data_IF_769644187530
#
_entry.id   IF_769644187530
#
_cell.length_a   1.000
_cell.length_b   1.000
_cell.length_c   1.000
_cell.angle_alpha   90.00
_cell.angle_beta   90.00
_cell.angle_gamma   90.00
#
_symmetry.space_group_name_H-M   'P 1'
#
loop_
_entity.id
_entity.type
_entity.pdbx_description
1 polymer ?
#
# COMPACT_ATOMS: atom_id res chain seq x y z
N UNK A 1 -52.34 -20.51 -36.45
CA UNK A 1 -51.37 -19.46 -36.72
C UNK A 1 -51.78 -18.65 -35.07
N UNK A 2 -52.48 -18.28 -34.24
CA UNK A 2 -52.67 -17.27 -33.44
C UNK A 2 -51.38 -17.97 -32.03
N UNK A 3 -52.09 -19.41 -31.92
CA UNK A 3 -51.36 -20.24 -30.87
C UNK A 3 -49.93 -20.16 -31.31
N UNK A 4 -49.42 -20.57 -32.06
CA UNK A 4 -47.97 -20.31 -32.63
C UNK A 4 -47.60 -19.39 -32.82
N UNK A 5 -48.02 -18.11 -32.71
CA UNK A 5 -47.81 -16.58 -32.52
C UNK A 5 -47.84 -16.31 -30.80
N UNK A 6 -48.28 -16.85 -30.31
CA UNK A 6 -48.73 -16.47 -28.47
C UNK A 6 -47.00 -17.32 -28.38
N UNK A 7 -47.04 -18.95 -28.34
CA UNK A 7 -45.76 -19.66 -28.00
C UNK A 7 -44.29 -18.82 -28.43
N UNK A 8 -44.30 -18.73 -29.59
CA UNK A 8 -43.10 -17.63 -29.86
C UNK A 8 -43.02 -16.14 -29.14
N UNK A 9 -43.92 -15.86 -28.87
CA UNK A 9 -43.92 -14.49 -27.74
C UNK A 9 -43.37 -14.71 -26.47
N UNK A 10 -43.67 -15.93 -25.66
CA UNK A 10 -43.37 -16.42 -24.74
C UNK A 10 -42.01 -17.09 -25.01
N UNK A 11 -41.67 -17.85 -25.71
CA UNK A 11 -39.93 -17.80 -26.05
C UNK A 11 -38.99 -16.68 -26.10
N UNK A 12 -39.61 -15.62 -27.06
CA UNK A 12 -39.12 -14.26 -26.93
C UNK A 12 -38.61 -13.54 -25.56
N UNK A 13 -39.71 -13.99 -24.43
CA UNK A 13 -39.90 -13.01 -22.92
C UNK A 13 -38.97 -13.72 -22.00
N UNK A 14 -38.59 -15.76 -22.41
CA UNK A 14 -37.90 -16.60 -21.90
C UNK A 14 -36.68 -16.00 -22.10
N UNK A 15 -36.27 -15.64 -23.54
CA UNK A 15 -34.98 -16.14 -23.81
C UNK A 15 -34.24 -13.92 -23.17
N UNK A 16 -35.29 -13.09 -22.77
CA UNK A 16 -35.09 -11.79 -22.61
C UNK A 16 -34.51 -11.87 -21.36
N UNK A 17 -35.43 -13.08 -20.43
CA UNK A 17 -35.32 -13.00 -18.82
C UNK A 17 -33.85 -14.26 -18.45
N UNK A 18 -33.28 -14.70 -19.59
CA UNK A 18 -32.24 -14.93 -19.33
C UNK A 18 -31.24 -14.62 -19.75
N UNK A 19 -31.25 -13.54 -21.00
CA UNK A 19 -29.83 -13.00 -21.38
C UNK A 19 -30.03 -11.78 -20.28
N UNK A 20 -31.36 -11.42 -19.22
CA UNK A 20 -31.42 -9.91 -18.56
C UNK A 20 -30.44 -10.90 -16.68
N UNK A 21 -30.66 -11.80 -16.93
CA UNK A 21 -30.12 -12.70 -15.74
C UNK A 21 -28.69 -12.77 -15.76
N UNK A 22 -28.21 -13.61 -17.35
CA UNK A 22 -26.95 -13.22 -17.60
C UNK A 22 -26.41 -11.99 -17.71
N UNK A 23 -26.61 -10.87 -17.85
CA UNK A 23 -26.26 -9.42 -17.94
C UNK A 23 -25.89 -8.93 -16.65
N UNK A 24 -26.94 -8.94 -15.55
CA UNK A 24 -26.76 -8.73 -14.33
C UNK A 24 -25.60 -9.76 -13.72
N UNK A 25 -25.28 -10.78 -13.73
CA UNK A 25 -24.73 -11.78 -12.83
C UNK A 25 -23.27 -11.56 -13.71
N UNK A 26 -23.08 -11.23 -14.96
CA UNK A 26 -21.87 -10.61 -15.50
C UNK A 26 -21.74 -9.17 -14.92
N UNK A 27 -22.50 -8.26 -14.71
CA UNK A 27 -21.93 -7.28 -14.02
C UNK A 27 -21.75 -6.94 -12.73
N UNK A 28 -22.59 -8.45 -11.55
CA UNK A 28 -22.21 -8.74 -10.35
C UNK A 28 -20.41 -8.76 -10.19
N UNK A 29 -20.27 -9.60 -11.35
CA UNK A 29 -18.34 -10.48 -11.16
C UNK A 29 -17.75 -8.72 -10.97
N UNK A 30 -18.47 -7.95 -12.57
CA UNK A 30 -17.40 -6.79 -13.01
C UNK A 30 -16.94 -5.95 -11.17
N UNK A 31 -18.47 -5.78 -11.05
CA UNK A 31 -18.29 -5.17 -9.51
C UNK A 31 -17.58 -6.08 -8.95
N UNK A 32 -17.74 -6.78 -8.31
CA UNK A 32 -16.78 -7.77 -7.47
C UNK A 32 -15.52 -8.01 -7.36
N UNK A 33 -14.96 -7.64 -8.91
CA UNK A 33 -13.51 -7.74 -9.31
C UNK A 33 -13.26 -6.13 -9.20
N UNK A 34 -13.96 -5.15 -9.06
CA UNK A 34 -13.72 -3.65 -8.99
C UNK A 34 -13.29 -3.26 -7.72
N UNK A 35 -14.37 -3.54 -6.85
CA UNK A 35 -14.69 -3.24 -5.31
C UNK A 35 -13.09 -3.79 -4.78
N UNK A 36 -12.53 -5.03 -5.17
CA UNK A 36 -11.65 -5.85 -4.61
C UNK A 36 -10.20 -5.25 -4.96
N UNK A 37 -9.98 -4.62 -6.27
CA UNK A 37 -8.97 -3.99 -6.74
C UNK A 37 -9.26 -2.27 -5.76
N UNK A 38 -10.20 -1.66 -5.52
CA UNK A 38 -10.31 -0.57 -4.69
C UNK A 38 -9.97 -1.08 -3.53
N UNK A 39 -10.17 -1.89 -2.77
CA UNK A 39 -10.24 -2.63 -1.54
C UNK A 39 -8.58 -2.55 -1.17
N UNK A 40 -7.57 -2.92 -1.85
CA UNK A 40 -6.57 -3.09 -1.93
C UNK A 40 -5.19 -2.07 -2.03
N UNK A 41 -6.14 -1.06 -3.40
CA UNK A 41 -5.84 0.25 -3.14
C UNK A 41 -5.76 1.05 -2.01
N UNK A 42 -6.77 0.97 -1.01
CA UNK A 42 -7.41 1.29 -0.37
C UNK A 42 -6.12 0.85 0.90
N UNK A 43 -5.84 0.03 0.72
CA UNK A 43 -5.24 -1.08 2.16
C UNK A 43 -3.94 -0.66 2.05
N UNK A 44 -3.18 -0.56 1.04
CA UNK A 44 -1.70 -0.17 0.50
C UNK A 44 -1.74 0.86 0.59
N UNK A 45 -2.56 1.88 0.29
CA UNK A 45 -2.49 3.46 1.17
C UNK A 45 -2.02 3.78 2.49
N UNK A 46 -3.39 3.37 3.18
CA UNK A 46 -3.21 3.61 4.49
C UNK A 46 -1.41 2.85 5.31
N UNK A 47 -1.89 1.76 4.10
CA UNK A 47 -0.19 0.67 5.04
C UNK A 47 1.03 1.54 4.77
N UNK A 48 0.99 1.99 3.89
CA UNK A 48 2.54 3.28 2.97
C UNK A 48 2.32 4.27 4.01
N UNK A 49 1.37 4.93 4.43
CA UNK A 49 1.54 6.13 5.01
C UNK A 49 1.58 5.72 6.83
N UNK A 50 0.78 4.62 7.14
CA UNK A 50 1.27 4.85 8.90
C UNK A 50 2.95 4.14 8.21
N UNK A 51 3.39 3.33 7.82
CA UNK A 51 4.73 2.84 8.03
C UNK A 51 5.38 4.56 7.79
N UNK A 52 5.45 5.09 7.10
CA UNK A 52 6.28 6.39 6.57
C UNK A 52 6.26 7.39 7.79
N UNK A 53 4.55 7.86 8.06
CA UNK A 53 4.77 8.47 9.83
C UNK A 53 5.70 7.55 10.91
N UNK A 54 5.55 6.31 10.87
CA UNK A 54 6.14 5.68 11.83
C UNK A 54 7.69 6.21 11.80
N UNK A 55 8.23 5.63 10.24
CA UNK A 55 9.81 5.83 10.03
C UNK A 55 9.67 7.25 10.36
N UNK A 56 9.32 8.21 9.38
CA UNK A 56 9.64 9.65 9.69
C UNK A 56 9.56 10.56 11.08
N UNK A 57 8.85 9.83 12.09
CA UNK A 57 8.84 9.90 13.47
C UNK A 57 10.23 9.47 14.14
N UNK A 58 10.57 8.31 14.28
CA UNK A 58 11.75 7.45 14.57
C UNK A 58 13.06 8.49 14.18
N UNK A 59 12.99 8.81 13.00
CA UNK A 59 14.28 9.31 12.00
C UNK A 59 14.59 10.66 12.64
N UNK A 60 13.93 11.30 12.93
CA UNK A 60 13.46 12.78 13.35
C UNK A 60 13.86 12.78 14.89
N UNK A 61 13.65 11.86 15.65
CA UNK A 61 14.31 11.73 16.95
C UNK A 61 15.56 11.55 17.25
N UNK A 62 16.43 10.88 16.25
CA UNK A 62 18.08 10.84 15.87
C UNK A 62 18.42 12.02 16.63
N UNK A 63 19.82 12.01 17.33
CA UNK A 63 20.86 13.08 17.56
C UNK A 63 21.61 13.40 16.48
N UNK A 64 21.79 12.15 15.45
CA UNK A 64 22.65 12.36 14.49
C UNK A 64 22.60 11.35 13.50
N UNK A 65 22.69 11.19 12.33
CA UNK A 65 22.48 10.71 11.34
C UNK A 65 22.58 8.55 11.48
N UNK A 66 24.00 8.88 12.29
CA UNK A 66 23.81 6.73 12.74
C UNK A 66 22.64 6.58 13.40
N UNK A 67 22.24 7.83 15.09
CA UNK A 67 21.13 7.36 15.53
C UNK A 67 19.87 7.20 14.48
N UNK A 68 19.61 7.90 13.89
CA UNK A 68 18.89 8.33 13.12
C UNK A 68 18.32 7.05 12.14
N UNK A 69 19.15 6.99 11.44
CA UNK A 69 19.25 5.42 11.00
C UNK A 69 19.19 3.72 11.32
N UNK A 70 19.54 4.05 12.47
CA UNK A 70 19.67 2.59 13.74
C UNK A 70 18.20 2.64 14.05
N UNK A 71 17.47 3.68 14.42
CA UNK A 71 16.11 3.78 14.85
C UNK A 71 14.71 3.87 13.43
N UNK A 72 15.40 4.38 12.72
CA UNK A 72 14.63 3.85 11.43
C UNK A 72 14.34 2.59 11.02
N UNK A 73 15.89 1.62 11.09
CA UNK A 73 15.85 0.66 10.54
C UNK A 73 14.88 -0.30 11.30
N UNK A 74 14.91 -0.18 12.62
CA UNK A 74 14.98 -0.59 13.72
C UNK A 74 12.61 -0.64 13.67
N UNK A 75 12.55 0.21 12.91
CA UNK A 75 10.93 0.75 13.08
C UNK A 75 10.65 0.17 11.76
N UNK A 76 11.18 0.01 10.54
CA UNK A 76 11.21 -0.48 9.53
C UNK A 76 10.73 -1.92 9.93
N UNK A 77 11.70 -2.62 10.08
CA UNK A 77 11.70 -4.26 11.01
C UNK A 77 10.54 -4.45 11.55
N UNK A 78 10.54 -3.97 12.69
CA UNK A 78 9.11 -3.96 13.51
C UNK A 78 7.50 -3.48 12.85
N UNK A 79 7.60 -2.94 12.02
CA UNK A 79 6.43 -2.46 10.87
C UNK A 79 6.10 -3.28 10.19
N UNK A 80 6.70 -4.01 9.44
CA UNK A 80 7.28 -5.09 8.57
C UNK A 80 7.22 -6.78 9.37
N UNK A 81 7.37 -6.59 10.29
CA UNK A 81 7.51 -7.92 11.54
C UNK A 81 8.44 -8.84 11.25
N UNK A 82 10.00 -8.20 10.68
CA UNK A 82 10.75 -9.25 9.85
C UNK A 82 11.81 -8.90 10.99
N UNK A 83 12.70 -10.24 11.01
CA UNK A 83 13.81 -10.15 12.15
C UNK A 83 14.91 -10.17 10.86
N UNK A 84 16.12 -9.26 11.44
CA UNK A 84 17.30 -9.87 10.81
C UNK A 84 18.24 -10.75 10.35
N UNK A 85 17.24 -11.90 11.27
CA UNK A 85 18.27 -13.40 11.01
C UNK A 85 18.22 -14.13 9.79
N UNK A 86 17.59 -13.76 8.52
CA UNK A 86 17.44 -14.09 7.30
C UNK A 86 17.96 -12.66 6.25
N UNK A 87 19.16 -13.39 5.08
CA UNK A 87 19.88 -12.92 4.16
C UNK A 87 18.59 -11.55 3.73
N UNK A 88 17.63 -12.71 3.30
CA UNK A 88 15.95 -12.14 2.49
C UNK A 88 15.89 -10.62 3.39
N UNK A 89 15.81 -10.88 4.81
CA UNK A 89 14.88 -9.86 5.64
C UNK A 89 16.61 -8.38 5.37
N UNK A 90 17.73 -8.98 5.69
CA UNK A 90 18.69 -8.56 5.91
C UNK A 90 18.54 -7.52 4.66
N UNK A 91 18.58 -7.62 3.39
CA UNK A 91 18.80 -7.22 2.31
C UNK A 91 17.98 -6.13 2.25
N UNK A 92 16.09 -6.82 2.78
CA UNK A 92 14.89 -5.78 2.52
C UNK A 92 15.51 -4.41 3.33
N UNK A 93 16.04 -4.09 4.38
CA UNK A 93 16.24 -3.57 5.39
C UNK A 93 17.42 -2.87 4.75
N UNK A 94 18.56 -3.54 4.40
CA UNK A 94 19.74 -2.49 3.76
C UNK A 94 18.62 -1.77 1.98
N UNK A 95 17.88 -2.27 1.52
CA UNK A 95 17.62 -1.57 0.13
C UNK A 95 16.84 -0.62 0.82
N UNK A 96 16.09 -0.55 2.16
CA UNK A 96 15.59 0.83 2.75
C UNK A 96 16.16 1.47 3.06
N UNK A 97 17.28 1.29 3.45
CA UNK A 97 18.27 2.50 3.60
C UNK A 97 18.22 3.60 3.24
N UNK A 98 18.59 3.74 1.81
CA UNK A 98 18.29 5.33 0.50
C UNK A 98 17.04 6.12 1.35
N UNK A 99 15.93 5.41 1.67
CA UNK A 99 14.47 6.03 2.15
C UNK A 99 14.87 6.87 3.43
N UNK A 100 15.47 6.23 4.28
CA UNK A 100 16.11 6.82 5.52
C UNK A 100 17.03 7.89 5.76
N UNK A 101 17.81 7.56 4.47
CA UNK A 101 19.14 8.91 4.42
C UNK A 101 17.99 9.73 3.51
N UNK A 102 17.30 9.93 2.88
CA UNK A 102 16.26 10.76 2.64
C UNK A 102 15.16 11.24 3.81
N UNK A 103 14.65 11.00 4.03
CA UNK A 103 14.16 11.08 5.59
C UNK A 103 14.82 11.99 6.56
N UNK A 104 16.02 11.15 7.06
CA UNK A 104 16.86 12.81 7.51
C UNK A 104 17.74 13.51 6.99
N UNK A 105 17.85 13.54 5.58
CA UNK A 105 18.29 14.55 5.12
C UNK A 105 17.14 15.19 4.62
N UNK A 106 15.81 15.36 4.67
CA UNK A 106 14.73 16.25 4.48
C UNK A 106 14.64 16.94 6.30
N UNK A 107 14.90 16.12 7.22
CA UNK A 107 14.70 16.81 8.72
C UNK A 107 16.18 17.51 9.29
N UNK A 108 17.15 17.34 8.54
CA UNK A 108 18.21 18.18 8.96
C UNK A 108 18.74 19.40 8.10
N UNK A 109 17.94 19.98 6.53
CA UNK A 109 17.94 20.55 5.96
C UNK A 109 17.56 21.70 6.12
N UNK A 110 18.46 22.93 7.02
CA UNK A 110 17.86 24.37 7.14
C UNK A 110 17.11 24.83 6.38
N UNK A 111 15.83 25.84 7.01
CA UNK A 111 15.60 26.65 5.55
C UNK A 111 16.64 27.81 5.59
N UNK A 112 17.34 27.44 4.19
CA UNK A 112 18.58 28.26 3.46
C UNK A 112 17.76 29.55 3.51
N UNK A 113 17.75 30.67 4.44
CA UNK A 113 17.77 32.09 4.23
C UNK A 113 16.30 32.39 4.33
N UNK A 114 14.81 32.46 4.91
CA UNK A 114 14.33 33.18 5.03
C UNK A 114 14.04 34.99 4.83
N UNK A 115 14.74 35.36 3.63
CA UNK A 115 14.66 36.51 3.24
C UNK A 115 14.77 36.56 1.83
N UNK A 116 13.04 35.85 1.11
CA UNK A 116 12.68 36.22 0.65
C UNK A 116 10.75 35.57 0.85
N UNK A 117 9.86 36.10 0.65
CA UNK A 117 8.63 35.77 0.58
C UNK A 117 7.85 34.97 -0.69
N UNK A 118 8.47 33.75 -1.24
CA UNK A 118 8.24 33.37 -2.01
C UNK A 118 8.82 31.56 -1.35
N UNK A 119 10.00 31.64 -0.77
CA UNK A 119 10.66 30.64 -0.78
C UNK A 119 10.10 29.32 0.13
N UNK A 120 8.76 29.29 0.66
CA UNK A 120 8.12 28.52 1.95
C UNK A 120 7.62 26.81 1.33
N UNK A 121 7.62 27.22 -0.59
CA UNK A 121 7.10 26.07 -0.57
C UNK A 121 8.81 24.84 -1.36
N UNK A 122 9.77 25.58 -1.66
CA UNK A 122 10.17 24.83 -2.83
C UNK A 122 11.43 24.02 -2.11
N UNK A 123 11.95 24.10 -0.49
CA UNK A 123 13.04 23.44 -0.26
C UNK A 123 12.29 22.89 0.80
N UNK A 124 10.99 22.66 1.21
CA UNK A 124 10.47 21.60 1.56
C UNK A 124 9.71 20.50 0.78
N UNK A 125 9.53 20.92 -0.19
CA UNK A 125 8.77 19.70 -1.78
C UNK A 125 9.53 19.21 -2.02
N UNK A 126 10.65 20.16 -2.19
CA UNK A 126 12.63 18.76 -2.64
C UNK A 126 12.73 17.76 -1.45
N UNK A 127 12.71 18.18 -0.37
CA UNK A 127 12.66 17.12 0.52
C UNK A 127 11.85 15.69 0.56
N UNK A 128 10.52 16.15 0.54
CA UNK A 128 9.21 15.13 0.48
C UNK A 128 9.38 14.28 -1.05
N UNK A 129 9.99 15.39 -2.24
CA UNK A 129 9.93 14.74 -3.59
C UNK A 129 11.07 13.54 -3.34
N UNK A 130 12.53 13.90 -2.96
CA UNK A 130 13.43 12.60 -2.29
C UNK A 130 12.99 11.57 -1.58
N UNK A 131 12.69 11.87 -0.61
CA UNK A 131 11.52 10.74 0.13
C UNK A 131 10.50 9.74 -0.96
N UNK A 132 10.11 10.39 -1.48
CA UNK A 132 8.86 9.59 -2.61
C UNK A 132 9.48 8.92 -3.59
N UNK A 133 10.83 9.82 -4.17
CA UNK A 133 11.86 8.83 -5.04
C UNK A 133 12.33 7.50 -4.63
N UNK A 134 13.01 7.80 -3.46
CA UNK A 134 13.72 6.81 -3.00
C UNK A 134 12.76 5.46 -2.67
N UNK A 135 11.26 6.03 -1.83
CA UNK A 135 10.49 4.59 -1.32
C UNK A 135 9.85 4.21 -2.92
N UNK A 136 9.52 4.77 -4.01
CA UNK A 136 9.15 3.73 -5.14
C UNK A 136 10.18 3.37 -5.82
N UNK A 137 11.57 3.43 -5.42
CA UNK A 137 12.53 2.84 -5.88
C UNK A 137 12.67 1.31 -5.11
N UNK A 138 12.71 1.79 -3.73
CA UNK A 138 12.57 0.89 -3.17
C UNK A 138 11.11 -0.20 -3.17
N UNK A 139 10.38 0.35 -3.51
CA UNK A 139 8.86 -0.47 -3.89
C UNK A 139 9.08 -1.74 -5.23
N UNK A 140 9.62 -0.44 -6.26
CA UNK A 140 10.16 -1.16 -7.89
C UNK A 140 11.50 -2.38 -7.77
N UNK A 141 11.93 -2.04 -6.64
CA UNK A 141 12.70 -3.23 -6.26
C UNK A 141 12.49 -4.48 -5.81
N UNK A 142 11.68 -4.20 -4.79
CA UNK A 142 11.12 -5.31 -3.77
C UNK A 142 9.72 -5.84 -4.61
N UNK A 143 9.23 -5.31 -5.07
CA UNK A 143 8.12 -6.31 -6.55
C UNK A 143 8.64 -6.81 -7.32
N UNK A 144 9.77 -6.51 -7.98
CA UNK A 144 11.09 -7.24 -9.01
C UNK A 144 11.29 -8.45 -8.21
N UNK A 145 12.15 -8.51 -7.10
CA UNK A 145 12.84 -9.12 -6.37
C UNK A 145 12.19 -10.54 -5.80
N UNK A 146 10.87 -10.06 -5.33
CA UNK A 146 9.86 -10.65 -4.37
C UNK A 146 8.88 -11.30 -5.35
N UNK A 147 8.24 -10.63 -6.40
CA UNK A 147 7.20 -11.72 -7.17
C UNK A 147 5.91 -10.63 -6.34
N UNK A 148 6.07 -9.11 -5.93
CA UNK A 148 4.89 -9.06 -4.99
C UNK A 148 5.28 -7.75 -4.30
N UNK A 149 4.21 -7.26 -3.97
CA UNK A 149 4.05 -5.23 -2.66
C UNK A 149 5.02 -6.01 -1.56
N UNK A 150 5.54 -5.18 -0.69
CA UNK A 150 6.68 -5.35 0.19
C UNK A 150 4.80 -5.27 1.74
N UNK A 151 3.90 -4.54 0.94
CA UNK A 151 2.93 -3.70 1.86
C UNK A 151 2.33 -4.84 1.95
N UNK A 152 2.24 -5.91 1.58
CA UNK A 152 1.52 -7.18 1.62
C UNK A 152 2.16 -8.48 2.86
N UNK A 153 3.18 -7.56 3.48
CA UNK A 153 4.12 -8.53 4.37
C UNK A 153 2.84 -8.40 5.85
N UNK A 154 2.98 -6.91 5.81
CA UNK A 154 1.91 -6.28 6.68
C UNK A 154 0.33 -6.88 6.65
N UNK A 155 -0.10 -7.78 5.78
CA UNK A 155 -1.38 -8.31 5.82
C UNK A 155 -1.10 -9.75 6.39
N UNK A 156 -1.39 -9.37 8.21
CA UNK A 156 -1.46 -10.75 8.89
C UNK A 156 -2.89 -10.42 8.45
N UNK A 157 -3.24 -12.07 8.54
CA UNK A 157 -5.00 -11.93 8.42
C UNK A 157 -5.24 -12.69 10.22
N UNK A 158 -6.19 -12.07 11.08
CA UNK A 158 -6.10 -12.37 12.02
C UNK A 158 -7.34 -13.33 12.45
N UNK A 159 -6.25 -14.14 12.91
CA UNK A 159 -6.59 -15.66 13.09
C UNK A 159 -7.59 -15.48 14.00
N UNK A 160 -9.23 -15.48 13.78
CA UNK A 160 -10.05 -15.52 15.04
C UNK A 160 -9.88 -16.92 15.82
N UNK A 161 -9.31 -17.38 16.75
CA UNK A 161 -9.55 -18.06 17.57
C UNK A 161 -11.00 -18.60 18.08
N UNK A 162 -10.76 -20.42 17.85
CA UNK A 162 -12.41 -20.68 17.98
C UNK A 162 -12.44 -20.17 19.35
N UNK A 163 -14.20 -19.55 19.91
CA UNK A 163 -14.32 -19.48 21.14
C UNK A 163 -14.42 -20.82 21.58
N UNK A 164 -14.01 -21.32 22.80
CA UNK A 164 -14.19 -22.97 23.46
C UNK A 164 -15.12 -22.64 24.64
N UNK A 165 -16.11 -23.20 24.41
CA UNK A 165 -16.99 -22.91 25.59
C UNK A 165 -16.51 -24.00 26.35
N UNK A 166 -16.12 -23.71 27.42
CA UNK A 166 -15.55 -24.63 28.91
C UNK A 166 -16.91 -25.14 29.52
N UNK A 167 -17.25 -26.41 29.22
CA UNK A 167 -18.01 -27.24 29.82
C UNK A 167 -18.26 -27.41 31.35
#
# INVERSE_FOLDING_TARGET
MTEQTLTAFLDGLEQQAHDASAAEENFRRDIAKRLRELEQERAFGFRRFNLMRSVIDAVASGKDEEEALAKGRETVAQELQIGAETAVNLETLQRFEPVLRACWGACVAEPEAADAADAGTGAETAGAAAVAAALKEFEAWFSTARNGSFLSLMDQEIVELPLVEVC
#
